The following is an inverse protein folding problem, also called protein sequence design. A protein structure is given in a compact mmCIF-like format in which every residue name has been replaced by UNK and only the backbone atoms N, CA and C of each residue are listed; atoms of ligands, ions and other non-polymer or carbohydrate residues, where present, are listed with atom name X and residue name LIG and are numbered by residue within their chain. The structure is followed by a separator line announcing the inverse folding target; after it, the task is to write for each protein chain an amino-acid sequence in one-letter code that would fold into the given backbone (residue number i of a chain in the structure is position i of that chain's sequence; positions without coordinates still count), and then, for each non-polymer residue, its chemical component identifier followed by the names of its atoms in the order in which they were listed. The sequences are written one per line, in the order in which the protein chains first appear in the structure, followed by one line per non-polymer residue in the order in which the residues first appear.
data_IF_723290341819
#
_entry.id   IF_723290341819
#
_cell.length_a   1.000
_cell.length_b   1.000
_cell.length_c   1.000
_cell.angle_alpha   90.00
_cell.angle_beta   90.00
_cell.angle_gamma   90.00
#
_symmetry.space_group_name_H-M   'P 1'
#
loop_
_entity.id
_entity.type
_entity.pdbx_description
1 polymer ?
#
# COMPACT_ATOMS: atom_id res chain seq x y z
N UNK A 1 -1.06 -19.04 -5.55
CA UNK A 1 -1.14 -17.55 -4.09
C UNK A 1 -1.50 -18.80 -3.01
N UNK A 2 -0.75 -19.16 -1.84
CA UNK A 2 -1.17 -19.21 -0.67
C UNK A 2 -0.97 -17.90 0.55
N UNK A 3 -2.14 -17.60 1.24
CA UNK A 3 -1.93 -16.73 2.01
C UNK A 3 -2.12 -17.33 3.68
N UNK A 4 -1.52 -16.99 4.38
CA UNK A 4 -1.58 -17.72 6.11
C UNK A 4 -1.48 -16.51 6.97
N UNK A 5 -2.03 -16.68 7.85
CA UNK A 5 -2.07 -15.61 9.13
C UNK A 5 -0.89 -16.54 10.49
N UNK A 6 -0.68 -15.79 11.23
CA UNK A 6 0.33 -16.31 11.89
C UNK A 6 0.02 -15.90 13.39
N UNK A 7 0.51 -16.82 14.54
CA UNK A 7 0.19 -16.12 16.01
C UNK A 7 0.68 -15.06 15.95
N UNK A 8 1.43 -14.60 15.81
CA UNK A 8 2.18 -13.02 15.53
C UNK A 8 2.19 -12.10 14.93
N UNK A 9 0.37 -11.86 14.47
CA UNK A 9 -0.27 -11.29 13.40
C UNK A 9 0.33 -10.96 12.30
N UNK A 10 1.16 -11.91 12.10
CA UNK A 10 1.96 -11.69 10.63
C UNK A 10 1.48 -12.20 9.70
N UNK A 11 1.08 -11.90 7.95
CA UNK A 11 0.60 -12.52 7.09
C UNK A 11 1.95 -12.76 6.03
N UNK A 12 2.22 -14.49 5.91
CA UNK A 12 2.65 -14.85 4.85
C UNK A 12 1.92 -14.65 3.53
N UNK A 13 2.61 -14.26 2.45
CA UNK A 13 2.42 -14.56 1.02
C UNK A 13 3.30 -15.16 0.33
N UNK A 14 2.96 -16.48 -0.28
CA UNK A 14 3.65 -17.16 -0.91
C UNK A 14 3.16 -17.43 -1.95
N UNK A 15 3.96 -16.90 -3.06
CA UNK A 15 3.70 -16.92 -5.10
C UNK A 15 4.54 -17.82 -5.37
N UNK A 16 4.05 -18.63 -6.62
CA UNK A 16 4.93 -18.96 -7.34
C UNK A 16 6.08 -18.54 -8.47
N UNK A 17 7.45 -18.65 -7.94
CA UNK A 17 8.55 -18.31 -8.55
C UNK A 17 8.22 -17.37 -10.02
N UNK A 18 7.28 -18.09 -11.11
CA UNK A 18 6.91 -17.58 -12.34
C UNK A 18 5.99 -16.45 -12.01
N UNK A 19 5.75 -15.62 -10.99
CA UNK A 19 4.83 -14.75 -10.80
C UNK A 19 6.25 -13.59 -11.78
N UNK A 20 6.05 -12.42 -12.43
CA UNK A 20 6.33 -11.39 -13.03
C UNK A 20 6.41 -10.54 -11.65
N UNK A 21 8.05 -9.74 -11.65
CA UNK A 21 8.94 -9.03 -10.43
C UNK A 21 8.03 -8.09 -10.44
N UNK A 22 7.66 -7.18 -11.55
CA UNK A 22 6.85 -6.23 -11.47
C UNK A 22 5.15 -6.08 -11.16
N UNK A 23 4.63 -7.36 -11.15
CA UNK A 23 3.48 -7.56 -10.15
C UNK A 23 4.41 -7.70 -8.77
N UNK A 24 4.54 -8.30 -8.46
CA UNK A 24 5.06 -8.33 -7.07
C UNK A 24 5.29 -6.96 -6.45
N UNK A 25 6.17 -6.26 -7.56
CA UNK A 25 6.25 -5.07 -6.52
C UNK A 25 5.25 -4.12 -6.42
N UNK A 26 4.19 -4.17 -7.37
CA UNK A 26 3.05 -3.22 -7.06
C UNK A 26 2.27 -3.48 -6.10
N UNK A 27 2.51 -5.05 -5.56
CA UNK A 27 1.41 -5.75 -4.19
C UNK A 27 2.24 -5.15 -2.99
N UNK A 28 3.92 -5.31 -2.80
CA UNK A 28 4.89 -4.45 -1.82
C UNK A 28 4.57 -3.04 -1.55
N UNK A 29 4.72 -2.42 -2.91
CA UNK A 29 4.42 -0.85 -2.84
C UNK A 29 2.74 -0.46 -2.21
N UNK A 30 1.92 -1.23 -2.20
CA UNK A 30 0.40 -1.08 -2.38
C UNK A 30 0.31 -1.46 -0.71
N UNK A 31 1.15 -2.21 -0.03
CA UNK A 31 0.76 -2.73 1.51
C UNK A 31 1.93 -1.93 2.23
N UNK A 32 2.97 -0.74 1.51
CA UNK A 32 3.32 -0.34 2.57
C UNK A 32 2.97 0.56 2.23
N UNK A 33 1.86 1.41 1.22
CA UNK A 33 1.10 2.66 1.11
C UNK A 33 0.09 2.23 2.58
N UNK A 34 -0.82 1.20 2.22
CA UNK A 34 -1.84 1.11 3.41
C UNK A 34 -1.06 0.99 5.06
N UNK A 35 0.02 0.44 5.23
CA UNK A 35 0.47 0.81 6.56
C UNK A 35 1.11 2.02 6.81
N UNK A 36 1.75 2.98 5.61
CA UNK A 36 2.28 4.61 5.65
C UNK A 36 0.80 5.49 6.87
N UNK A 37 -0.27 4.67 5.90
CA UNK A 37 -1.29 5.49 5.83
C UNK A 37 -2.43 4.99 6.99
N UNK A 38 -2.50 3.60 7.53
CA UNK A 38 -2.95 3.13 8.38
C UNK A 38 -3.82 4.10 9.82
N UNK A 39 -2.88 5.50 10.27
CA UNK A 39 -3.29 6.52 10.81
C UNK A 39 -3.34 7.60 10.68
N UNK A 40 -3.68 7.81 9.49
CA UNK A 40 -3.73 8.70 8.54
C UNK A 40 -5.62 9.59 8.83
N UNK A 41 -5.37 10.28 9.34
CA UNK A 41 -7.25 11.00 9.29
C UNK A 41 -7.40 12.08 7.75
N UNK A 42 -6.12 11.97 6.78
CA UNK A 42 -6.47 12.81 5.99
C UNK A 42 -7.37 12.21 4.72
N UNK A 43 -8.20 13.03 4.88
CA UNK A 43 -9.41 12.73 3.40
C UNK A 43 -8.45 13.33 2.33
N UNK A 44 -9.79 12.89 0.65
CA UNK A 44 -9.37 13.10 -0.38
C UNK A 44 -9.74 14.74 -0.60
N UNK A 45 -10.12 15.16 0.50
CA UNK A 45 -10.64 17.00 0.66
C UNK A 45 -9.39 17.21 0.49
N UNK A 46 -8.53 16.86 1.88
CA UNK A 46 -6.93 17.60 2.41
C UNK A 46 -6.37 17.71 1.20
N UNK A 47 -5.61 16.47 0.18
CA UNK A 47 -5.36 16.06 -0.57
C UNK A 47 -4.96 17.24 -2.03
N UNK A 48 -7.17 17.11 -2.56
CA UNK A 48 -7.33 18.16 -3.27
C UNK A 48 -6.78 19.16 -2.95
N UNK A 49 -7.23 19.59 -1.82
CA UNK A 49 -7.13 21.00 -1.30
C UNK A 49 -5.38 21.37 -1.71
N UNK A 50 -4.52 20.63 -0.63
CA UNK A 50 -3.14 20.62 -1.17
C UNK A 50 -2.75 20.95 -2.43
N UNK A 51 -3.27 20.25 -3.34
CA UNK A 51 -3.24 20.32 -4.93
C UNK A 51 -3.12 21.14 -5.37
N UNK A 52 -4.50 21.89 -5.39
CA UNK A 52 -4.80 22.76 -5.52
C UNK A 52 -3.66 24.22 -4.60
N UNK A 53 -3.13 24.26 -4.14
CA UNK A 53 -2.57 25.27 -2.84
C UNK A 53 -1.26 25.66 -3.69
N UNK A 54 -0.47 24.31 -4.08
CA UNK A 54 0.62 24.00 -4.78
C UNK A 54 0.45 24.57 -6.47
N UNK A 55 -0.35 23.66 -7.30
CA UNK A 55 -0.23 24.66 -8.19
C UNK A 55 -0.85 25.82 -8.29
N UNK A 56 -1.83 26.51 -7.96
CA UNK A 56 -1.88 28.25 -7.61
C UNK A 56 -0.35 28.97 -6.93
N UNK A 57 0.29 27.80 -6.80
CA UNK A 57 1.97 29.31 -6.39
C UNK A 57 2.76 29.14 -7.09
#
# INVERSE_FOLDING_TARGET
MLIEGNSKDQITITVSSSLDSFGLQRLIDYIKYLEATSKTKAKQSDVDKLAYEVNTS
#
